data_IF_044582158881
#
_entry.id   IF_044582158881
#
_cell.length_a   1.000
_cell.length_b   1.000
_cell.length_c   1.000
_cell.angle_alpha   90.00
_cell.angle_beta   90.00
_cell.angle_gamma   90.00
#
_symmetry.space_group_name_H-M   'P 1'
#
loop_
_entity.id
_entity.type
_entity.pdbx_description
1 polymer ?
#
# COMPACT_ATOMS: atom_id res chain seq x y z
N UNK A 1 7.66 -33.25 -11.88
CA UNK A 1 7.14 -32.87 -13.43
C UNK A 1 7.04 -31.08 -13.39
N UNK A 2 8.20 -30.66 -13.95
CA UNK A 2 8.68 -29.17 -13.83
C UNK A 2 8.04 -28.69 -15.20
N UNK A 3 6.99 -27.30 -14.98
CA UNK A 3 6.35 -26.43 -16.13
C UNK A 3 7.65 -25.32 -15.55
N UNK A 4 8.09 -25.29 -17.19
CA UNK A 4 8.17 -24.08 -17.30
C UNK A 4 7.70 -22.67 -17.64
N UNK A 5 7.87 -21.65 -16.85
CA UNK A 5 7.40 -20.25 -16.95
C UNK A 5 9.11 -19.31 -17.10
N UNK A 6 9.89 -18.95 -18.39
CA UNK A 6 10.24 -17.98 -18.63
C UNK A 6 10.64 -17.44 -19.79
N UNK A 7 9.42 -16.90 -20.52
CA UNK A 7 9.64 -16.61 -21.97
C UNK A 7 10.55 -15.14 -21.42
N UNK A 8 11.71 -15.04 -22.39
CA UNK A 8 12.71 -14.00 -22.93
C UNK A 8 12.46 -13.00 -23.39
N UNK A 9 11.89 -11.38 -22.80
CA UNK A 9 12.01 -10.18 -23.90
C UNK A 9 12.79 -9.30 -22.84
N UNK A 10 13.36 -8.78 -23.94
CA UNK A 10 13.97 -6.93 -23.60
C UNK A 10 12.56 -6.64 -22.80
N UNK A 11 12.37 -5.98 -22.03
CA UNK A 11 11.07 -5.11 -21.63
C UNK A 11 12.21 -3.47 -21.75
N UNK A 12 11.28 -2.65 -22.38
CA UNK A 12 11.77 -0.93 -22.45
C UNK A 12 10.43 -0.93 -22.04
N UNK A 13 10.63 -0.38 -20.75
CA UNK A 13 9.36 0.88 -20.16
C UNK A 13 9.30 2.27 -20.40
N UNK A 14 8.83 2.64 -21.61
CA UNK A 14 9.05 3.85 -22.11
C UNK A 14 7.91 4.79 -21.70
N UNK A 15 6.28 4.55 -21.27
CA UNK A 15 5.91 5.27 -20.31
C UNK A 15 4.64 4.82 -19.62
N UNK A 16 4.54 4.39 -18.35
CA UNK A 16 3.94 3.07 -17.69
C UNK A 16 3.00 3.69 -16.49
N UNK A 17 3.45 4.68 -15.53
CA UNK A 17 2.55 5.49 -14.49
C UNK A 17 1.77 6.44 -14.85
N UNK A 18 0.13 6.37 -15.04
CA UNK A 18 -0.56 7.29 -14.65
C UNK A 18 -0.85 7.16 -13.32
N UNK A 19 -0.99 8.30 -12.46
CA UNK A 19 -1.41 8.96 -11.35
C UNK A 19 -2.82 8.98 -11.35
N UNK A 20 -3.53 8.15 -10.38
CA UNK A 20 -4.95 7.85 -10.23
C UNK A 20 -6.15 9.16 -10.67
N UNK A 21 -5.48 10.83 -10.49
CA UNK A 21 -6.01 11.86 -10.51
C UNK A 21 -5.55 12.87 -11.57
N UNK A 22 -4.95 12.19 -12.30
CA UNK A 22 -4.20 13.10 -13.02
C UNK A 22 -5.34 13.72 -14.43
N UNK A 23 -5.20 14.83 -15.12
CA UNK A 23 -6.01 15.05 -16.32
C UNK A 23 -5.19 14.55 -17.29
N UNK A 24 -6.56 13.72 -18.22
CA UNK A 24 -6.93 12.73 -19.19
C UNK A 24 -6.11 13.62 -20.37
N UNK A 25 -4.64 13.82 -20.19
CA UNK A 25 -4.62 14.54 -21.97
C UNK A 25 -3.75 13.72 -22.55
N UNK A 26 -4.33 12.92 -23.43
CA UNK A 26 -3.65 12.10 -25.05
C UNK A 26 -2.65 13.37 -25.46
N UNK A 27 -1.31 12.88 -24.60
CA UNK A 27 -0.52 13.02 -25.73
C UNK A 27 -0.31 12.04 -27.42
N UNK A 28 -0.34 12.69 -28.29
CA UNK A 28 0.37 12.28 -29.13
C UNK A 28 1.71 11.83 -28.78
N UNK A 29 2.27 10.93 -28.77
CA UNK A 29 3.76 9.78 -28.86
C UNK A 29 3.76 9.64 -30.11
N UNK A 30 4.78 10.86 -30.21
CA UNK A 30 5.43 10.52 -31.78
C UNK A 30 6.79 11.82 -31.76
N UNK A 31 7.85 10.94 -31.87
CA UNK A 31 9.18 11.78 -32.43
C UNK A 31 9.82 12.34 -30.63
N UNK A 32 9.27 13.01 -30.02
CA UNK A 32 10.38 13.20 -28.44
C UNK A 32 10.96 12.20 -27.87
N UNK A 33 10.39 10.82 -27.81
CA UNK A 33 10.96 9.99 -27.58
C UNK A 33 12.38 9.00 -27.93
N UNK A 34 12.61 9.52 -29.14
CA UNK A 34 13.63 8.59 -29.70
C UNK A 34 15.21 9.99 -29.53
N UNK A 35 14.88 10.73 -28.68
CA UNK A 35 16.01 11.61 -28.22
C UNK A 35 16.80 11.40 -27.22
N UNK A 36 15.73 10.42 -26.10
CA UNK A 36 16.42 9.95 -25.55
C UNK A 36 16.78 9.03 -24.98
N UNK A 37 17.36 8.29 -26.18
CA UNK A 37 18.08 7.26 -26.94
C UNK A 37 19.53 7.64 -26.83
N UNK A 38 20.04 8.39 -27.38
CA UNK A 38 21.07 8.86 -27.23
C UNK A 38 21.48 9.26 -25.57
N UNK A 39 20.91 9.13 -24.72
CA UNK A 39 21.97 9.58 -23.67
C UNK A 39 22.07 8.10 -22.92
N UNK A 40 23.59 8.21 -22.05
CA UNK A 40 23.79 6.80 -21.72
C UNK A 40 22.84 6.52 -20.70
N UNK A 41 22.39 5.02 -21.00
CA UNK A 41 21.56 3.90 -20.06
C UNK A 41 22.00 3.90 -18.75
N UNK A 42 21.21 4.03 -17.63
CA UNK A 42 21.79 3.21 -16.63
C UNK A 42 21.79 1.37 -16.59
N UNK A 43 22.34 0.94 -16.45
CA UNK A 43 21.73 -0.38 -16.78
C UNK A 43 21.99 -1.39 -15.37
N UNK A 44 20.79 -2.30 -15.41
CA UNK A 44 20.23 -3.10 -14.00
C UNK A 44 20.19 -3.93 -14.39
N UNK A 45 20.46 -4.93 -13.83
CA UNK A 45 21.04 -6.45 -13.92
C UNK A 45 19.47 -6.91 -13.91
N UNK A 46 18.70 -6.98 -13.14
CA UNK A 46 17.20 -7.14 -12.73
C UNK A 46 16.73 -6.52 -11.49
N UNK A 47 15.89 -6.48 -11.72
CA UNK A 47 14.51 -5.61 -11.30
C UNK A 47 12.66 -6.12 -10.96
N UNK A 48 12.69 -5.80 -9.82
CA UNK A 48 11.04 -6.07 -9.78
C UNK A 48 9.68 -5.15 -9.97
N UNK A 49 9.25 -5.57 -11.10
CA UNK A 49 7.58 -4.55 -11.11
C UNK A 49 6.60 -5.43 -10.71
N UNK A 50 6.12 -4.43 -10.05
CA UNK A 50 5.33 -4.96 -8.59
C UNK A 50 3.87 -3.61 -7.87
N UNK A 51 4.17 -2.72 -9.24
CA UNK A 51 2.87 -1.51 -8.95
C UNK A 51 2.36 -1.39 -10.29
N UNK A 52 1.15 -0.75 -10.09
CA UNK A 52 -0.07 -0.23 -10.93
C UNK A 52 -0.45 1.24 -10.92
N UNK A 53 -1.31 1.70 -11.68
CA UNK A 53 -2.22 2.93 -11.25
C UNK A 53 -2.64 2.85 -10.71
N UNK A 54 -2.83 2.45 -9.16
CA UNK A 54 -3.49 2.48 -8.28
C UNK A 54 -2.61 2.17 -6.88
N UNK A 55 -1.72 1.82 -6.97
CA UNK A 55 -0.34 1.61 -5.95
C UNK A 55 0.17 2.88 -5.28
N UNK A 56 -0.57 4.21 -5.95
CA UNK A 56 -0.99 5.16 -5.37
C UNK A 56 -1.24 6.06 -4.13
N UNK A 57 -2.18 4.91 -4.04
CA UNK A 57 -3.16 4.84 -2.70
C UNK A 57 -2.68 4.45 -1.75
N UNK A 58 -2.55 4.51 -0.56
CA UNK A 58 -2.02 4.06 0.59
C UNK A 58 -2.86 2.57 0.66
N UNK A 59 -4.07 1.99 0.59
CA UNK A 59 -4.98 0.65 0.86
C UNK A 59 -4.05 0.40 -0.46
N UNK A 60 -4.38 0.41 -1.49
CA UNK A 60 -3.92 -0.32 -2.88
C UNK A 60 -2.00 -1.10 -2.69
N UNK A 61 -1.11 0.48 -2.31
CA UNK A 61 0.21 -0.12 -1.39
C UNK A 61 -0.06 -0.93 -0.34
N UNK A 62 -0.12 -0.77 0.63
CA UNK A 62 -0.79 -2.18 2.06
C UNK A 62 -1.01 -3.39 1.48
N UNK A 63 -2.16 -3.04 1.03
CA UNK A 63 -2.55 -4.64 0.32
C UNK A 63 -2.75 -5.77 -0.96
N UNK A 64 -1.85 -4.42 -2.15
CA UNK A 64 -1.70 -5.20 -3.29
C UNK A 64 -0.17 -5.24 -3.72
N UNK A 65 0.21 -4.28 -3.16
CA UNK A 65 1.68 -4.08 -3.21
C UNK A 65 2.72 -5.06 -2.12
N UNK A 66 2.25 -4.71 -1.28
CA UNK A 66 3.39 -4.81 0.00
C UNK A 66 3.25 -6.89 0.12
N UNK A 67 1.71 -7.25 -0.05
CA UNK A 67 2.20 -8.91 -0.33
C UNK A 67 2.53 -9.47 -1.41
N UNK A 68 2.64 -9.13 -3.07
CA UNK A 68 3.75 -9.45 -3.87
C UNK A 68 4.37 -9.49 -3.34
N UNK A 69 5.84 -8.60 -2.64
CA UNK A 69 6.92 -7.93 -2.24
C UNK A 69 7.25 -9.28 -0.47
N UNK A 70 5.69 -9.19 -0.16
CA UNK A 70 6.00 -10.90 0.93
C UNK A 70 6.19 -12.00 0.20
N UNK A 71 5.14 -12.45 -0.34
CA UNK A 71 5.57 -13.32 -1.50
C UNK A 71 6.91 -13.55 -2.33
N UNK A 72 7.24 -12.97 -2.99
CA UNK A 72 8.70 -13.10 -3.86
C UNK A 72 9.88 -13.30 -2.47
N UNK A 73 9.49 -13.05 -1.14
CA UNK A 73 10.54 -12.95 -0.26
C UNK A 73 10.43 -14.44 0.01
N UNK A 74 9.62 -14.97 -0.15
CA UNK A 74 9.03 -16.53 0.86
C UNK A 74 9.26 -17.66 -0.33
N UNK A 75 9.62 -17.06 -1.74
CA UNK A 75 9.93 -17.96 -2.47
C UNK A 75 11.37 -17.83 -2.74
N UNK A 76 12.09 -17.73 -2.03
CA UNK A 76 13.48 -16.98 -1.45
C UNK A 76 14.29 -16.48 -3.01
N UNK A 77 13.44 -16.08 -3.41
CA UNK A 77 14.24 -15.16 -4.69
C UNK A 77 15.51 -13.99 -4.18
N UNK A 78 16.02 -13.92 -4.76
CA UNK A 78 17.62 -13.10 -4.15
C UNK A 78 16.89 -11.47 -4.87
N UNK A 79 16.80 -11.34 -5.64
CA UNK A 79 16.28 -9.76 -6.35
C UNK A 79 15.20 -8.98 -5.31
N UNK A 80 15.81 -7.52 -4.84
CA UNK A 80 15.68 -7.14 -3.80
C UNK A 80 15.40 -5.06 -4.60
N UNK A 81 15.95 -5.56 -5.60
CA UNK A 81 15.68 -4.05 -6.92
C UNK A 81 14.49 -3.79 -7.14
N UNK A 82 13.61 -2.75 -6.58
CA UNK A 82 12.32 -2.13 -7.24
C UNK A 82 12.07 -0.84 -8.03
N UNK A 83 11.26 -1.59 -9.55
CA UNK A 83 11.23 -0.58 -10.01
C UNK A 83 10.20 0.73 -9.96
N UNK A 84 10.41 1.75 -9.77
CA UNK A 84 8.90 2.74 -8.98
C UNK A 84 9.44 3.81 -10.04
N UNK A 85 8.08 4.72 -10.39
CA UNK A 85 8.43 5.91 -10.48
C UNK A 85 8.08 6.89 -9.44
N UNK A 86 9.13 8.24 -10.05
CA UNK A 86 9.89 8.91 -8.91
C UNK A 86 8.67 9.47 -7.51
N UNK A 87 7.09 9.85 -8.43
CA UNK A 87 5.84 10.33 -7.89
C UNK A 87 5.18 9.20 -6.64
N UNK A 88 5.53 7.89 -6.90
CA UNK A 88 5.88 6.72 -5.93
C UNK A 88 6.26 6.97 -4.90
N UNK A 89 8.01 7.20 -4.94
CA UNK A 89 9.07 7.47 -4.18
C UNK A 89 8.74 8.24 -3.51
N UNK A 90 7.98 9.25 -3.31
CA UNK A 90 8.00 10.96 -3.09
C UNK A 90 7.18 10.31 -1.61
N UNK A 91 6.19 9.25 -1.42
CA UNK A 91 5.33 9.20 -0.45
C UNK A 91 6.25 8.74 0.62
N UNK A 92 6.36 8.58 1.56
CA UNK A 92 6.74 8.07 3.01
C UNK A 92 6.74 6.65 2.69
N UNK A 93 5.39 6.07 3.25
CA UNK A 93 5.04 5.08 3.14
C UNK A 93 5.29 3.84 2.14
N UNK A 94 5.74 4.62 0.85
CA UNK A 94 6.27 3.77 0.17
C UNK A 94 7.74 3.53 0.30
N UNK A 95 8.37 4.47 0.27
CA UNK A 95 9.94 4.71 1.06
C UNK A 95 10.19 3.81 2.03
N UNK A 96 9.31 3.51 3.77
CA UNK A 96 9.44 3.46 4.68
C UNK A 96 8.85 1.79 4.64
N UNK A 97 7.67 1.92 4.13
CA UNK A 97 7.81 0.22 4.20
C UNK A 97 8.50 -0.64 2.98
N UNK A 98 9.25 -0.38 2.02
CA UNK A 98 10.38 -1.01 1.16
C UNK A 98 11.61 -1.24 2.27
N UNK A 99 12.38 -0.17 3.00
CA UNK A 99 13.11 -0.13 3.68
C UNK A 99 12.78 -1.40 4.97
N UNK A 100 11.83 -1.52 5.48
CA UNK A 100 11.02 -2.37 6.90
C UNK A 100 11.43 -3.42 5.92
N UNK A 101 10.62 -3.91 4.52
CA UNK A 101 11.19 -5.27 3.73
C UNK A 101 12.34 -5.81 3.54
N UNK A 102 13.46 -4.60 3.33
CA UNK A 102 14.70 -4.89 2.84
C UNK A 102 14.87 -4.63 1.62
N UNK A 103 13.75 -3.95 0.60
CA UNK A 103 13.77 -3.65 -0.45
C UNK A 103 14.82 -2.54 -0.97
N UNK A 104 15.37 -2.16 -2.28
CA UNK A 104 15.86 -1.14 -2.70
C UNK A 104 15.05 -0.34 -3.94
N UNK A 105 14.85 0.54 -3.95
CA UNK A 105 13.51 1.32 -4.70
C UNK A 105 14.90 2.04 -5.51
N UNK A 106 14.68 2.07 -7.13
CA UNK A 106 15.16 2.77 -8.28
C UNK A 106 13.95 3.61 -8.83
N UNK A 107 14.44 4.83 -8.80
CA UNK A 107 13.50 5.87 -9.13
C UNK A 107 13.45 5.48 -11.02
N UNK A 108 13.00 5.42 -11.50
CA UNK A 108 12.53 5.36 -13.08
C UNK A 108 11.93 6.64 -13.29
N UNK A 109 12.52 7.65 -13.78
CA UNK A 109 12.59 9.40 -14.71
C UNK A 109 13.05 9.38 -15.33
N UNK A 110 13.13 10.76 -15.93
CA UNK A 110 13.24 10.75 -17.72
C UNK A 110 14.70 9.71 -18.18
N UNK A 111 15.48 9.53 -16.87
CA UNK A 111 16.29 8.91 -17.79
C UNK A 111 16.55 7.32 -18.14
N UNK A 112 16.96 7.04 -19.38
CA UNK A 112 17.16 5.93 -19.61
C UNK A 112 17.41 4.84 -18.93
N UNK A 113 16.79 3.68 -18.69
CA UNK A 113 17.26 2.58 -18.05
C UNK A 113 17.12 1.01 -18.85
N UNK A 114 18.27 0.44 -18.67
CA UNK A 114 18.14 -0.74 -19.52
C UNK A 114 18.04 -1.88 -18.33
N UNK A 115 17.34 -2.43 -18.66
CA UNK A 115 17.53 -3.35 -17.61
C UNK A 115 17.16 -5.39 -18.55
N UNK A 116 18.32 -5.98 -17.99
CA UNK A 116 18.43 -7.08 -18.67
C UNK A 116 17.48 -8.07 -18.21
N UNK A 117 17.08 -8.10 -16.78
CA UNK A 117 15.87 -8.88 -16.08
C UNK A 117 14.91 -8.12 -15.65
N UNK A 118 13.35 -7.85 -16.05
CA UNK A 118 12.31 -7.27 -15.64
C UNK A 118 11.66 -8.40 -15.05
N UNK A 119 11.56 -8.38 -13.45
CA UNK A 119 10.21 -9.48 -13.33
C UNK A 119 8.98 -8.52 -12.19
N UNK A 120 8.29 -8.97 -13.22
CA UNK A 120 6.69 -8.81 -12.99
C UNK A 120 5.92 -9.46 -12.10
N UNK A 121 5.58 -8.93 -10.77
CA UNK A 121 5.09 -10.11 -10.23
C UNK A 121 3.51 -10.25 -10.09
N UNK A 122 2.69 -11.39 -10.32
CA UNK A 122 1.21 -11.31 -10.60
C UNK A 122 0.35 -10.80 -9.50
N UNK A 123 -0.61 -10.70 -9.26
CA UNK A 123 -1.60 -10.22 -8.17
C UNK A 123 -1.43 -11.87 -7.11
N UNK A 124 -1.26 -11.38 -5.92
CA UNK A 124 -1.26 -12.69 -5.05
C UNK A 124 -2.73 -12.74 -4.42
N UNK A 125 -3.97 -11.80 -4.93
CA UNK A 125 -5.35 -12.05 -4.34
C UNK A 125 -5.93 -11.15 -5.71
N UNK A 126 -7.55 -11.39 -5.72
CA UNK A 126 -8.27 -9.92 -6.58
C UNK A 126 -8.04 -9.00 -5.28
N UNK A 127 -7.64 -7.54 -5.58
CA UNK A 127 -8.06 -6.77 -4.97
C UNK A 127 -9.55 -6.71 -4.11
N UNK A 128 -9.37 -6.58 -2.34
CA UNK A 128 -10.20 -6.39 -1.62
C UNK A 128 -9.94 -7.73 -1.06
N UNK A 129 -9.30 -8.79 -1.14
CA UNK A 129 -9.15 -9.85 -1.04
C UNK A 129 -8.25 -10.31 -0.69
N UNK A 130 -7.66 -11.00 0.31
CA UNK A 130 -6.13 -11.63 0.85
C UNK A 130 -5.60 -13.07 1.01
N UNK A 131 -4.69 -13.48 0.83
CA UNK A 131 -4.01 -14.49 1.32
C UNK A 131 -3.66 -14.37 2.41
N UNK A 132 -3.99 -14.89 3.74
CA UNK A 132 -4.23 -14.92 5.09
C UNK A 132 -2.72 -14.79 5.54
N UNK A 133 -2.16 -16.17 5.27
CA UNK A 133 -0.62 -16.52 5.51
C UNK A 133 0.21 -14.91 5.14
N UNK A 134 -0.01 -14.63 3.92
CA UNK A 134 0.89 -13.51 3.36
C UNK A 134 0.59 -12.67 4.16
N UNK A 135 -0.83 -11.96 4.25
CA UNK A 135 -1.31 -11.02 5.29
C UNK A 135 -0.76 -10.89 6.88
N UNK A 136 -0.70 -11.89 7.31
CA UNK A 136 0.02 -12.22 8.48
C UNK A 136 1.34 -12.19 8.89
N UNK A 137 2.06 -12.69 7.38
CA UNK A 137 3.78 -12.75 7.65
C UNK A 137 3.83 -11.31 7.23
N UNK A 138 3.04 -10.54 6.45
CA UNK A 138 3.38 -8.79 5.94
C UNK A 138 3.44 -8.38 7.50
N UNK A 139 2.16 -8.48 8.15
CA UNK A 139 1.88 -7.99 9.40
C UNK A 139 3.34 -7.85 10.15
N UNK A 140 3.57 -9.28 10.50
CA UNK A 140 4.65 -9.29 11.44
C UNK A 140 6.21 -8.75 11.25
N UNK A 141 5.97 -8.56 10.08
CA UNK A 141 7.47 -7.86 9.47
C UNK A 141 7.52 -6.31 9.54
N UNK A 142 6.15 -5.84 9.67
CA UNK A 142 6.00 -4.39 9.40
C UNK A 142 6.07 -4.44 11.28
N UNK A 143 5.78 -4.77 12.04
CA UNK A 143 4.95 -4.80 13.30
C UNK A 143 6.68 -4.76 13.88
N UNK A 144 7.40 -3.15 14.98
CA UNK A 144 8.27 -3.81 15.76
C UNK A 144 7.50 -4.79 17.18
N UNK A 145 8.51 -5.84 17.89
CA UNK A 145 8.59 -5.77 19.35
C UNK A 145 7.85 -4.61 19.84
N UNK A 146 6.98 -4.98 20.44
CA UNK A 146 6.34 -3.39 21.67
C UNK A 146 6.07 -4.62 22.82
N UNK A 147 6.28 -4.14 23.59
CA UNK A 147 5.89 -4.44 25.11
C UNK A 147 4.70 -3.74 25.50
N UNK A 148 4.72 -3.01 25.12
CA UNK A 148 3.54 -1.69 25.38
C UNK A 148 2.20 -2.27 25.57
N UNK A 149 1.28 -1.43 26.78
CA UNK A 149 0.34 -1.99 26.19
C UNK A 149 -1.09 -2.05 25.60
N UNK A 150 -1.39 -2.73 24.90
CA UNK A 150 -2.46 -2.95 24.10
C UNK A 150 -3.72 -2.22 24.67
N UNK A 151 -3.93 -0.96 24.56
CA UNK A 151 -5.51 -0.36 25.10
C UNK A 151 -6.02 0.55 24.51
N UNK A 152 -5.39 1.22 23.48
CA UNK A 152 -6.22 2.52 22.44
C UNK A 152 -7.45 2.30 21.53
N UNK A 153 -8.15 3.11 21.92
CA UNK A 153 -9.13 3.13 20.92
C UNK A 153 -9.49 4.12 20.06
N UNK A 154 -9.39 3.77 18.70
CA UNK A 154 -9.11 5.28 17.82
C UNK A 154 -10.15 5.23 16.79
N UNK A 155 -10.69 6.15 16.95
CA UNK A 155 -11.52 6.76 15.54
C UNK A 155 -10.76 7.70 14.52
N UNK A 156 -10.38 7.13 13.60
CA UNK A 156 -9.71 8.03 12.41
C UNK A 156 -10.85 8.70 11.93
N UNK A 157 -10.55 10.07 12.15
CA UNK A 157 -11.17 11.41 11.38
C UNK A 157 -10.75 11.62 9.75
N UNK A 158 -11.96 11.97 9.15
CA UNK A 158 -11.43 12.60 7.67
C UNK A 158 -12.14 13.70 8.05
N UNK A 159 -11.81 15.00 8.81
CA UNK A 159 -12.46 16.33 8.79
C UNK A 159 -11.23 16.99 7.93
N UNK A 160 -10.07 16.14 8.11
CA UNK A 160 -8.93 16.93 7.03
C UNK A 160 -9.68 16.61 5.36
N UNK A 161 -9.46 15.65 5.42
CA UNK A 161 -10.02 15.26 4.13
C UNK A 161 -10.76 16.09 2.90
N UNK A 162 -10.74 16.50 1.64
CA UNK A 162 -11.35 17.02 0.98
C UNK A 162 -12.73 16.79 0.29
N UNK A 163 -13.01 15.04 0.69
CA UNK A 163 -14.39 13.69 0.04
C UNK A 163 -14.42 12.93 1.01
N UNK A 164 -15.58 12.26 1.09
CA UNK A 164 -15.81 11.62 1.48
C UNK A 164 -15.69 11.56 3.37
N UNK A 165 -16.03 12.71 3.62
CA UNK A 165 -16.24 13.09 5.49
C UNK A 165 -18.04 13.18 6.04
N UNK A 166 -17.96 13.03 7.00
CA UNK A 166 -19.38 12.80 8.19
C UNK A 166 -19.61 14.46 8.17
N UNK A 167 -21.13 14.98 8.14
CA UNK A 167 -21.63 16.05 7.96
C UNK A 167 -21.92 16.48 9.56
N UNK A 168 -21.94 15.62 10.22
CA UNK A 168 -22.37 15.71 11.67
C UNK A 168 -21.26 15.03 12.35
N UNK A 169 -19.83 14.87 12.43
CA UNK A 169 -18.91 14.18 12.73
C UNK A 169 -19.07 15.07 14.21
N UNK A 170 -18.93 16.42 14.37
CA UNK A 170 -18.79 17.40 15.49
C UNK A 170 -19.55 16.68 16.45
N UNK A 171 -21.00 16.06 15.93
CA UNK A 171 -21.94 15.43 16.92
C UNK A 171 -21.40 13.97 17.51
N UNK A 172 -20.83 13.92 16.48
CA UNK A 172 -19.93 12.20 16.84
C UNK A 172 -19.36 11.93 17.98
N UNK A 173 -18.09 13.17 18.06
CA UNK A 173 -16.86 13.55 18.77
C UNK A 173 -16.95 13.10 20.29
N UNK A 174 -18.25 14.10 20.92
CA UNK A 174 -18.66 13.82 22.42
C UNK A 174 -19.06 12.73 22.75
N UNK A 175 -19.89 12.00 21.99
CA UNK A 175 -20.18 10.42 22.32
C UNK A 175 -19.18 9.41 22.36
N UNK A 176 -18.01 9.63 21.63
CA UNK A 176 -17.08 8.62 21.46
C UNK A 176 -16.26 9.11 22.61
N UNK A 177 -15.78 10.22 22.46
CA UNK A 177 -14.99 10.73 23.70
C UNK A 177 -15.05 10.39 24.97
N UNK A 178 -16.48 10.09 25.39
CA UNK A 178 -17.60 9.26 26.70
C UNK A 178 -17.05 7.59 26.59
N UNK A 179 -16.51 7.28 25.81
CA UNK A 179 -15.82 5.70 25.07
C UNK A 179 -14.54 5.61 26.01
N UNK A 180 -13.75 6.95 25.64
CA UNK A 180 -12.78 6.52 25.77
C UNK A 180 -11.73 6.36 24.58
N UNK A 181 -12.38 6.49 23.45
CA UNK A 181 -11.85 7.10 21.91
C UNK A 181 -11.33 7.96 21.50
N UNK A 182 -10.34 8.02 21.31
CA UNK A 182 -9.46 8.59 21.21
C UNK A 182 -9.66 9.59 18.96
N UNK A 183 -9.15 10.46 18.87
CA UNK A 183 -9.41 10.73 17.48
C UNK A 183 -8.17 11.60 16.94
N UNK A 184 -8.40 10.74 15.42
CA UNK A 184 -6.68 10.95 15.43
C UNK A 184 -6.90 11.20 13.56
N UNK A 185 -6.52 12.45 12.76
CA UNK A 185 -6.73 12.36 11.92
C UNK A 185 -4.97 11.86 11.54
N UNK A 186 -4.75 11.43 10.26
CA UNK A 186 -3.59 10.53 9.66
C UNK A 186 -2.79 11.39 9.05
N UNK A 187 -3.15 12.25 8.27
CA UNK A 187 -2.37 12.96 7.23
C UNK A 187 -1.32 13.85 8.22
N UNK A 188 0.24 13.58 7.89
CA UNK A 188 1.14 14.44 8.46
C UNK A 188 1.39 13.33 9.17
N UNK A 189 0.92 12.47 9.54
CA UNK A 189 2.18 10.88 10.06
C UNK A 189 2.84 10.25 9.11
N UNK A 190 4.00 9.88 9.52
CA UNK A 190 4.95 8.94 9.03
C UNK A 190 4.43 7.27 9.13
N UNK A 191 5.03 6.45 8.38
CA UNK A 191 4.62 5.10 8.71
C UNK A 191 4.93 4.83 10.01
N UNK A 192 5.75 4.90 10.29
CA UNK A 192 6.38 4.45 11.40
C UNK A 192 5.23 5.21 12.58
N UNK A 193 4.98 6.28 12.64
CA UNK A 193 3.95 6.74 14.01
C UNK A 193 3.00 5.72 13.42
N UNK A 194 2.14 5.83 12.50
CA UNK A 194 1.09 4.62 12.24
C UNK A 194 1.03 3.78 12.74
N UNK A 195 2.17 2.94 12.43
CA UNK A 195 2.63 1.61 12.88
C UNK A 195 2.70 1.86 14.44
N UNK A 196 3.22 2.48 14.95
CA UNK A 196 2.85 2.81 16.27
C UNK A 196 1.88 2.57 17.17
N UNK A 197 1.17 3.76 16.31
CA UNK A 197 -0.17 4.12 16.85
C UNK A 197 -1.22 2.76 17.02
N UNK A 198 -1.06 2.11 15.72
CA UNK A 198 -2.23 1.20 15.56
C UNK A 198 -1.73 0.14 16.00
N UNK A 199 -0.60 -0.43 16.57
CA UNK A 199 -0.05 -1.85 17.20
C UNK A 199 -0.46 -1.84 18.64
N UNK A 200 -0.99 -0.42 19.23
CA UNK A 200 -1.50 -0.24 20.58
C UNK A 200 -2.94 -0.17 20.17
N UNK A 201 -3.77 -0.54 19.20
CA UNK A 201 -5.15 -0.11 19.08
C UNK A 201 -5.59 -1.56 19.60
N UNK A 202 -7.00 -1.53 20.17
CA UNK A 202 -7.63 -2.84 20.26
C UNK A 202 -9.51 -2.31 19.27
N UNK A 203 -9.27 -1.23 19.37
CA UNK A 203 -10.60 -0.84 18.69
C UNK A 203 -10.73 0.43 17.65
N UNK A 204 -10.75 -0.03 16.76
CA UNK A 204 -10.54 1.19 15.50
C UNK A 204 -11.89 1.69 14.91
N UNK A 205 -12.19 2.87 14.64
CA UNK A 205 -13.88 3.32 13.99
C UNK A 205 -13.26 4.59 13.39
N UNK A 206 -13.82 4.00 12.38
CA UNK A 206 -13.67 5.29 11.12
C UNK A 206 -14.54 4.54 9.68
N UNK A 207 -14.78 5.84 9.15
CA UNK A 207 -15.33 5.41 7.62
C UNK A 207 -14.82 4.94 6.40
N UNK A 208 -15.76 4.24 5.68
CA UNK A 208 -15.24 3.68 4.62
C UNK A 208 -13.83 4.28 4.30
N UNK A 209 -12.66 3.78 4.26
CA UNK A 209 -11.31 4.10 3.22
C UNK A 209 -9.96 3.88 4.00
N UNK A 210 -9.10 4.36 3.01
CA UNK A 210 -7.55 3.98 2.94
C UNK A 210 -7.29 4.05 4.78
N UNK A 211 -7.31 4.76 5.57
CA UNK A 211 -7.23 5.10 6.95
C UNK A 211 -7.65 3.61 7.57
N UNK A 212 -8.50 2.62 7.03
CA UNK A 212 -8.94 1.68 7.87
C UNK A 212 -8.06 0.79 7.84
N UNK A 213 -7.12 0.89 6.96
CA UNK A 213 -6.17 -0.07 5.93
C UNK A 213 -5.23 -0.58 7.19
N UNK A 214 -4.90 0.48 8.30
CA UNK A 214 -3.94 0.38 9.62
C UNK A 214 -4.50 -0.51 10.26
N UNK A 215 -5.50 -1.44 10.10
CA UNK A 215 -6.04 -2.46 10.75
C UNK A 215 -4.68 -3.70 10.35
N UNK A 216 -4.02 -3.32 9.42
CA UNK A 216 -2.75 -3.88 8.98
C UNK A 216 -1.75 -4.26 10.11
N UNK A 217 -1.59 -3.56 11.52
CA UNK A 217 -0.79 -3.23 12.59
C UNK A 217 -1.73 -3.68 13.65
N UNK A 218 -2.71 -3.88 13.70
CA UNK A 218 -3.76 -4.05 14.91
C UNK A 218 -3.07 -5.34 15.58
N UNK A 219 -2.97 -5.56 16.52
CA UNK A 219 -3.19 -7.14 17.22
C UNK A 219 -4.34 -7.50 16.99
N UNK A 220 -4.56 -9.06 16.76
CA UNK A 220 -5.34 -9.85 16.87
C UNK A 220 -6.25 -10.27 17.96
N UNK A 221 -7.22 -10.47 17.64
CA UNK A 221 -8.40 -10.05 18.82
C UNK A 221 -9.37 -8.45 18.85
N UNK A 222 -8.35 -7.26 18.08
CA UNK A 222 -8.79 -6.80 17.98
C UNK A 222 -10.41 -6.06 17.39
N UNK A 223 -10.88 -5.35 17.49
CA UNK A 223 -11.95 -5.08 16.99
C UNK A 223 -12.21 -3.85 16.06
N UNK A 224 -12.99 -3.84 14.73
CA UNK A 224 -13.23 -2.53 13.82
C UNK A 224 -14.20 -2.46 13.56
N UNK A 225 -14.56 -1.23 13.71
CA UNK A 225 -16.19 -0.89 13.41
C UNK A 225 -16.11 0.10 11.89
N UNK A 226 -16.42 -0.23 10.87
CA UNK A 226 -16.84 0.50 9.85
C UNK A 226 -17.45 1.02 9.31
N UNK A 227 -17.67 2.75 9.30
CA UNK A 227 -18.79 3.93 9.00
C UNK A 227 -18.99 2.96 7.18
N UNK A 228 -20.34 3.20 7.34
CA UNK A 228 -20.41 2.76 5.28
C UNK A 228 -22.04 4.10 5.04
N UNK A 229 -21.84 4.55 3.85
CA UNK A 229 -23.27 4.60 3.19
C UNK A 229 -24.46 3.04 3.61
N UNK A 230 -25.35 3.74 3.81
CA UNK A 230 -26.19 3.04 4.32
C UNK A 230 -26.83 2.27 3.39
N UNK A 231 -27.01 1.27 3.10
CA UNK A 231 -27.47 -0.40 1.82
C UNK A 231 -25.86 -0.13 1.30
N UNK A 232 -25.03 0.08 1.84
CA UNK A 232 -23.60 -0.05 0.91
C UNK A 232 -22.93 -1.32 1.41
N UNK A 233 -23.73 -2.54 0.61
CA UNK A 233 -22.97 -3.63 0.68
C UNK A 233 -21.91 -4.02 -0.92
N UNK A 234 -20.83 -3.69 -1.29
CA UNK A 234 -20.51 -3.56 -1.75
C UNK A 234 -19.00 -3.21 -2.07
N UNK A 235 -18.03 -4.28 -1.70
CA UNK A 235 -16.64 -3.63 -1.45
C UNK A 235 -16.50 -4.35 -0.28
N UNK A 236 -16.78 -5.32 0.39
CA UNK A 236 -16.47 -5.60 1.42
C UNK A 236 -14.72 -5.85 2.25
N UNK A 237 -13.48 -5.16 1.94
CA UNK A 237 -12.31 -5.47 1.56
C UNK A 237 -11.86 -4.72 3.06
N UNK A 238 -12.72 -4.17 3.38
CA UNK A 238 -12.06 -3.97 4.97
C UNK A 238 -12.45 -5.60 5.89
N UNK A 239 -13.70 -5.89 6.26
CA UNK A 239 -14.12 -7.04 6.64
C UNK A 239 -13.60 -8.07 5.91
N UNK A 240 -12.87 -8.43 4.97
CA UNK A 240 -11.89 -9.11 4.26
C UNK A 240 -10.65 -9.36 5.02
N UNK A 241 -9.88 -8.31 5.02
CA UNK A 241 -8.89 -7.71 5.60
C UNK A 241 -8.99 -8.10 7.22
N UNK A 242 -9.76 -7.63 7.83
CA UNK A 242 -10.24 -7.93 9.12
C UNK A 242 -10.30 -9.52 9.54
N UNK A 243 -10.70 -10.03 8.77
CA UNK A 243 -11.07 -11.70 9.16
C UNK A 243 -9.66 -12.66 8.61
N UNK A 244 -8.98 -12.19 8.03
CA UNK A 244 -7.45 -12.36 7.34
C UNK A 244 -6.31 -12.07 8.62
N UNK A 245 -6.82 -10.63 9.50
CA UNK A 245 -5.73 -10.21 10.65
C UNK A 245 -6.43 -11.10 11.74
N UNK A 246 -7.20 -11.85 11.84
CA UNK A 246 -7.79 -12.33 12.99
C UNK A 246 -8.59 -11.25 14.13
N UNK A 247 -9.39 -10.18 13.44
CA UNK A 247 -9.82 -8.87 13.75
C UNK A 247 -11.35 -9.15 13.79
N UNK A 248 -11.88 -8.67 14.63
CA UNK A 248 -13.53 -8.89 14.64
C UNK A 248 -14.23 -7.74 13.80
#
# INVERSE_FOLDING_TARGET
>A
MGETWLQWRWYRIVDGYRPCHGPRRRKRGRLKDLAQLRHPAQRIDEALWVHDDWSGNYFHWLTDVLPKLQAWQESGASCRTVLLPQALLNRHYVRDSLQILGFRPIAWTSLRLEISRLIVISTTAPTGNYRKHLLQRLQRRLLAPSSAPKMRKIYVSRGDASKRFLLNEADLIPLLQCHGIEFVTLQGLSLREQIEMFSHCTLLVGLHGAGLANMLYMPSGSDVVEIRRDQDCIGNCYFSMASALLIR
#
